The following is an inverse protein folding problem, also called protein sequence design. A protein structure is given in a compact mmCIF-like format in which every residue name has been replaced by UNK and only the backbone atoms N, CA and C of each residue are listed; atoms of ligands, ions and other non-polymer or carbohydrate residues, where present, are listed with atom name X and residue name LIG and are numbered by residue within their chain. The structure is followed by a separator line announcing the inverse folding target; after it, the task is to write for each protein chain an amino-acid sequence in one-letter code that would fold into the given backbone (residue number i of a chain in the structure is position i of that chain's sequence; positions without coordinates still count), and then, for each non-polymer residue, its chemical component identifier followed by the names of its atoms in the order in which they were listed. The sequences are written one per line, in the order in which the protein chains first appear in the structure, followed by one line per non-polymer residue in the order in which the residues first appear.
data_IF_123703403410
#
_entry.id   IF_123703403410
#
_cell.length_a   1.000
_cell.length_b   1.000
_cell.length_c   1.000
_cell.angle_alpha   90.00
_cell.angle_beta   90.00
_cell.angle_gamma   90.00
#
_symmetry.space_group_name_H-M   'P 1'
#
loop_
_entity.id
_entity.type
_entity.pdbx_description
1 polymer ?
#
# COMPACT_ATOMS: atom_id res chain seq x y z
N UNK A 1 25.83 23.57 -4.90
CA UNK A 1 25.97 23.03 -6.27
C UNK A 1 25.35 24.20 -7.45
N UNK A 2 26.27 24.81 -7.95
CA UNK A 2 26.08 25.84 -8.59
C UNK A 2 25.98 25.87 -10.42
N UNK A 3 24.93 26.91 -10.24
CA UNK A 3 24.17 27.10 -11.83
C UNK A 3 25.01 26.94 -12.59
N UNK A 4 24.75 25.78 -13.65
CA UNK A 4 25.20 25.70 -14.72
C UNK A 4 24.75 25.85 -16.49
N UNK A 5 22.97 26.52 -15.90
CA UNK A 5 21.91 26.78 -17.13
C UNK A 5 22.18 28.06 -17.73
N UNK A 6 22.61 29.19 -17.27
CA UNK A 6 22.74 29.85 -17.56
C UNK A 6 23.19 30.69 -19.24
N UNK A 7 24.10 30.09 -19.66
CA UNK A 7 24.63 30.56 -20.89
C UNK A 7 23.76 29.30 -22.07
N UNK A 8 23.35 28.54 -21.92
CA UNK A 8 22.50 27.47 -22.97
C UNK A 8 21.08 28.35 -23.00
N UNK A 9 20.32 28.73 -22.43
CA UNK A 9 19.25 29.55 -22.68
C UNK A 9 19.21 30.63 -23.17
N UNK A 10 20.63 31.89 -22.71
CA UNK A 10 20.98 32.80 -23.54
C UNK A 10 21.13 32.57 -25.20
N UNK A 11 21.65 31.58 -25.19
CA UNK A 11 22.02 31.64 -27.10
C UNK A 11 20.73 30.68 -27.51
N UNK A 12 20.30 30.34 -27.24
CA UNK A 12 18.21 29.92 -27.66
C UNK A 12 17.80 30.90 -27.53
N UNK A 13 17.64 31.90 -27.10
CA UNK A 13 17.20 33.48 -27.22
C UNK A 13 17.44 34.34 -28.32
N UNK A 14 18.69 34.09 -28.58
CA UNK A 14 19.17 34.81 -29.42
C UNK A 14 19.25 33.77 -30.97
N UNK A 15 19.15 32.75 -30.62
CA UNK A 15 18.69 32.05 -32.44
C UNK A 15 17.30 32.54 -32.39
N UNK A 16 16.32 32.15 -31.69
CA UNK A 16 14.74 32.41 -32.09
C UNK A 16 14.48 33.70 -32.47
N UNK A 17 15.15 34.81 -31.54
CA UNK A 17 15.03 36.44 -32.53
C UNK A 17 15.31 36.33 -33.77
N UNK A 18 17.08 35.67 -34.01
CA UNK A 18 17.09 35.82 -35.60
C UNK A 18 16.72 35.58 -36.25
N UNK A 19 15.91 33.78 -35.73
CA UNK A 19 14.65 33.81 -37.11
C UNK A 19 13.85 34.56 -37.27
N UNK A 20 13.44 34.95 -36.27
CA UNK A 20 12.03 35.72 -36.25
C UNK A 20 12.37 36.98 -37.06
N UNK A 21 13.56 37.54 -36.57
CA UNK A 21 14.13 38.99 -37.87
C UNK A 21 14.44 38.79 -38.82
N UNK A 22 15.03 37.63 -39.10
CA UNK A 22 15.21 37.16 -40.78
C UNK A 22 13.65 36.89 -41.76
N UNK A 23 12.60 36.62 -40.98
CA UNK A 23 11.86 36.07 -41.21
C UNK A 23 10.62 37.55 -41.59
N UNK A 24 10.96 38.67 -40.39
CA UNK A 24 10.03 39.22 -41.11
C UNK A 24 10.94 40.79 -41.80
N UNK A 25 12.07 40.49 -42.20
CA UNK A 25 12.97 41.59 -43.04
C UNK A 25 12.73 40.58 -44.17
N UNK A 26 12.48 39.38 -44.78
CA UNK A 26 12.11 38.46 -45.95
C UNK A 26 10.81 39.14 -45.92
N UNK A 27 9.63 39.15 -44.98
CA UNK A 27 8.17 39.92 -45.51
C UNK A 27 8.11 41.28 -46.06
N UNK A 28 9.06 42.01 -45.07
CA UNK A 28 8.69 43.27 -45.69
C UNK A 28 9.25 43.87 -47.16
N UNK A 29 10.14 42.46 -47.70
CA UNK A 29 10.62 42.71 -49.05
C UNK A 29 9.38 42.42 -49.98
N UNK A 30 8.52 40.99 -49.56
CA UNK A 30 7.51 40.66 -50.34
C UNK A 30 6.11 41.63 -50.08
N UNK A 31 5.70 42.27 -48.84
CA UNK A 31 4.82 43.69 -48.97
C UNK A 31 4.66 44.29 -50.11
N UNK A 32 5.56 44.65 -50.70
CA UNK A 32 5.53 45.43 -52.26
C UNK A 32 5.10 44.56 -53.24
N UNK A 33 5.26 43.75 -53.15
CA UNK A 33 4.70 42.70 -54.47
C UNK A 33 3.46 41.63 -54.07
N UNK A 34 3.42 42.10 -52.89
CA UNK A 34 1.95 41.68 -52.58
C UNK A 34 0.56 42.64 -52.51
N UNK A 35 0.43 43.60 -52.72
CA UNK A 35 0.07 44.74 -52.80
C UNK A 35 -0.70 44.68 -54.30
N UNK A 36 0.30 44.15 -55.31
CA UNK A 36 -0.35 43.69 -56.86
C UNK A 36 -0.79 42.60 -57.09
N UNK A 37 -0.70 41.71 -56.28
CA UNK A 37 -1.16 40.36 -56.28
C UNK A 37 -2.54 39.62 -55.27
N UNK A 38 -2.66 41.04 -54.56
CA UNK A 38 -3.92 40.65 -53.47
C UNK A 38 -5.30 39.63 -53.90
N UNK A 39 -5.77 39.85 -54.36
CA UNK A 39 -6.35 38.97 -55.15
C UNK A 39 -6.47 37.94 -55.36
N UNK A 40 -4.96 37.36 -56.08
CA UNK A 40 -4.75 36.05 -56.66
C UNK A 40 -3.98 34.76 -55.30
N UNK A 41 -3.32 35.64 -54.37
CA UNK A 41 -2.41 34.68 -53.60
C UNK A 41 -3.34 34.61 -52.40
N UNK A 42 -4.75 34.98 -52.38
CA UNK A 42 -5.82 34.61 -51.28
C UNK A 42 -6.10 32.82 -51.64
N UNK A 43 -6.36 32.85 -52.69
CA UNK A 43 -6.78 31.65 -53.42
C UNK A 43 -5.98 30.47 -52.98
N UNK A 44 -4.38 31.14 -53.35
CA UNK A 44 -3.49 29.62 -53.69
C UNK A 44 -2.96 29.23 -52.31
N UNK A 45 -3.37 30.41 -50.77
CA UNK A 45 -2.38 29.79 -49.37
C UNK A 45 -3.91 29.32 -48.55
N UNK A 46 -4.94 29.61 -49.09
CA UNK A 46 -6.61 29.11 -48.57
C UNK A 46 -5.91 27.47 -48.54
N UNK A 47 -6.06 26.56 -49.56
CA UNK A 47 -6.20 25.32 -49.82
C UNK A 47 -5.00 24.90 -48.97
N UNK A 48 -3.57 25.37 -48.80
CA UNK A 48 -2.21 25.15 -48.35
C UNK A 48 -2.77 25.18 -46.56
N UNK A 49 -3.04 26.11 -46.23
CA UNK A 49 -3.94 26.62 -44.38
C UNK A 49 -5.06 25.69 -44.34
N UNK A 50 -5.83 24.96 -45.15
CA UNK A 50 -6.53 24.02 -44.48
C UNK A 50 -6.45 22.75 -44.92
N UNK A 51 -5.24 22.49 -45.08
CA UNK A 51 -4.35 20.75 -44.70
C UNK A 51 -3.76 21.01 -43.51
N UNK A 52 -3.42 21.90 -42.97
CA UNK A 52 -2.58 22.13 -41.77
C UNK A 52 -3.54 22.49 -40.54
N UNK A 53 -4.96 22.56 -41.09
CA UNK A 53 -6.01 22.52 -39.61
C UNK A 53 -5.33 21.34 -38.81
N UNK A 54 -4.80 21.22 -37.40
CA UNK A 54 -4.13 20.28 -36.30
C UNK A 54 -5.71 19.67 -36.75
N UNK A 55 -4.95 17.80 -36.84
CA UNK A 55 -5.93 16.97 -36.95
C UNK A 55 -6.91 17.17 -35.88
N UNK A 56 -7.81 17.46 -36.19
CA UNK A 56 -8.95 17.71 -35.07
C UNK A 56 -8.75 16.62 -33.76
N UNK A 57 -8.65 17.27 -32.45
CA UNK A 57 -7.94 16.66 -31.50
C UNK A 57 -9.46 15.98 -31.05
N UNK A 58 -9.75 14.94 -31.39
CA UNK A 58 -11.18 14.52 -30.98
C UNK A 58 -11.10 13.95 -29.43
N UNK A 59 -12.11 14.94 -29.16
CA UNK A 59 -12.18 15.34 -27.56
C UNK A 59 -12.80 13.90 -27.04
N UNK A 60 -12.24 12.73 -27.18
CA UNK A 60 -12.79 11.37 -26.86
C UNK A 60 -12.67 11.35 -25.29
N UNK A 61 -13.36 10.51 -25.11
CA UNK A 61 -13.47 9.94 -23.57
C UNK A 61 -12.24 9.90 -23.02
N UNK A 62 -12.07 10.00 -21.75
CA UNK A 62 -10.33 9.20 -20.98
C UNK A 62 -10.61 8.14 -21.77
N UNK A 63 -9.33 7.53 -21.54
CA UNK A 63 -8.86 6.52 -21.30
C UNK A 63 -8.95 6.02 -20.03
N UNK A 64 -9.13 4.42 -19.82
CA UNK A 64 -9.29 4.21 -18.09
C UNK A 64 -7.56 3.98 -17.61
N UNK A 65 -7.66 3.89 -16.78
CA UNK A 65 -6.25 3.96 -15.63
C UNK A 65 -5.93 2.79 -15.92
N UNK A 66 -4.97 2.57 -16.44
CA UNK A 66 -4.03 1.09 -15.94
C UNK A 66 -3.16 0.96 -15.16
N UNK A 67 -2.93 -0.26 -14.60
CA UNK A 67 -1.74 -1.11 -13.81
C UNK A 67 -1.85 0.14 -12.51
N UNK A 68 -3.05 -0.39 -11.93
CA UNK A 68 -3.54 0.32 -10.33
C UNK A 68 -3.08 -0.49 -9.46
N UNK A 69 -2.07 0.55 -8.86
CA UNK A 69 -1.50 -0.52 -7.66
C UNK A 69 -1.58 0.55 -6.58
N UNK A 70 -1.75 -0.07 -4.82
CA UNK A 70 -1.69 0.32 -3.76
C UNK A 70 -0.48 -0.49 -3.24
N UNK A 71 -0.22 1.01 -2.93
CA UNK A 71 1.61 0.50 -1.75
C UNK A 71 1.57 1.10 -0.31
N UNK A 72 1.75 0.07 0.83
CA UNK A 72 0.96 0.63 1.99
C UNK A 72 2.64 1.71 2.29
N UNK A 73 2.69 2.83 2.35
CA UNK A 73 3.34 3.76 3.18
C UNK A 73 3.85 3.60 4.90
N UNK A 74 2.47 3.53 5.57
CA UNK A 74 2.57 4.17 6.92
C UNK A 74 1.78 3.71 7.50
N UNK A 75 1.13 3.14 8.66
CA UNK A 75 0.43 2.73 9.27
C UNK A 75 -1.65 3.39 8.85
N UNK A 76 -1.24 4.63 8.83
CA UNK A 76 -2.23 5.53 8.23
C UNK A 76 -2.60 6.18 6.83
N UNK A 77 -1.25 5.50 6.17
CA UNK A 77 -1.23 6.09 4.90
C UNK A 77 -1.08 4.69 3.56
N UNK A 78 -1.86 4.86 2.50
CA UNK A 78 -1.42 4.48 1.49
C UNK A 78 -1.17 5.20 0.03
N UNK A 79 0.00 4.55 -0.90
CA UNK A 79 0.42 5.32 -1.95
C UNK A 79 -0.46 4.54 -3.29
N UNK A 80 -1.57 5.33 -3.88
CA UNK A 80 -1.67 4.80 -5.05
C UNK A 80 -1.05 4.92 -6.29
N UNK A 81 -0.59 4.44 -7.06
CA UNK A 81 0.31 4.25 -8.25
C UNK A 81 -0.74 3.69 -9.48
N UNK A 82 -0.80 4.76 -10.73
CA UNK A 82 -1.23 4.40 -11.79
C UNK A 82 -0.86 4.81 -13.50
N UNK A 83 -0.67 4.38 -14.18
CA UNK A 83 -0.53 4.89 -15.82
C UNK A 83 -1.69 5.01 -16.22
N UNK A 84 -1.33 6.50 -17.19
CA UNK A 84 -2.29 7.41 -17.61
C UNK A 84 -3.05 6.26 -18.93
N UNK A 85 -3.87 6.10 -19.11
CA UNK A 85 -4.53 5.29 -19.98
C UNK A 85 -3.87 5.69 -21.50
N UNK A 86 -3.88 7.43 -21.74
CA UNK A 86 -3.79 8.28 -22.67
C UNK A 86 -2.49 8.58 -22.90
N UNK A 87 -1.84 8.36 -23.50
CA UNK A 87 -0.79 9.49 -24.15
C UNK A 87 -0.94 11.06 -24.02
N UNK A 88 -0.38 11.57 -23.03
CA UNK A 88 0.03 12.90 -22.53
C UNK A 88 0.52 13.86 -23.11
N UNK A 89 1.19 13.39 -24.85
CA UNK A 89 1.28 14.34 -25.25
C UNK A 89 0.35 15.21 -25.99
N UNK A 90 0.51 16.37 -25.52
CA UNK A 90 -0.51 17.68 -25.61
C UNK A 90 -0.96 18.60 -24.42
N UNK A 91 -0.79 19.77 -24.78
CA UNK A 91 -0.90 21.16 -24.28
C UNK A 91 -1.80 21.14 -23.86
N UNK A 92 -3.44 20.23 -24.14
CA UNK A 92 -4.64 20.25 -23.57
C UNK A 92 -5.02 18.96 -23.07
N UNK A 93 -3.75 18.30 -22.13
CA UNK A 93 -4.58 17.00 -21.31
C UNK A 93 -5.35 17.80 -20.33
N UNK A 94 -6.84 17.73 -20.52
CA UNK A 94 -7.56 17.74 -18.95
C UNK A 94 -7.93 16.29 -18.55
N UNK A 95 -7.02 15.63 -18.33
CA UNK A 95 -7.97 14.20 -17.95
C UNK A 95 -7.49 14.83 -16.24
N UNK A 96 -7.92 14.33 -15.65
CA UNK A 96 -8.37 14.56 -14.30
C UNK A 96 -8.48 13.58 -13.65
N UNK A 97 -7.87 12.99 -12.14
CA UNK A 97 -8.65 11.24 -11.85
C UNK A 97 -9.37 11.27 -10.77
N UNK A 98 -10.42 10.67 -10.53
CA UNK A 98 -10.97 10.82 -9.40
C UNK A 98 -10.82 9.28 -8.65
N UNK A 99 -10.44 9.65 -7.30
CA UNK A 99 -9.63 8.60 -6.48
C UNK A 99 -11.30 8.37 -5.20
N UNK A 100 -11.79 6.73 -5.70
CA UNK A 100 -12.87 6.35 -4.32
C UNK A 100 -12.00 5.49 -3.48
N UNK A 101 -12.39 5.28 -2.21
CA UNK A 101 -12.15 4.53 -1.66
C UNK A 101 -12.96 3.60 -0.62
N UNK A 102 -13.37 2.47 -0.65
CA UNK A 102 -14.13 2.08 1.11
C UNK A 102 -13.24 1.17 1.75
N UNK A 103 -13.69 0.77 2.95
CA UNK A 103 -13.13 0.06 3.81
C UNK A 103 -13.64 -1.51 3.56
N UNK A 104 -12.45 -2.40 3.35
CA UNK A 104 -13.30 -3.98 3.94
C UNK A 104 -13.83 -4.15 4.98
N UNK A 105 -15.08 -4.22 5.80
CA UNK A 105 -14.94 -5.13 6.65
C UNK A 105 -14.97 -6.43 6.51
N UNK A 106 -14.42 -7.41 7.15
CA UNK A 106 -14.57 -9.04 7.60
C UNK A 106 -15.94 -9.01 8.58
N UNK A 107 -16.94 -9.44 8.04
CA UNK A 107 -18.09 -9.92 8.50
C UNK A 107 -18.10 -10.98 9.43
N UNK A 108 -17.88 -10.87 10.73
CA UNK A 108 -17.41 -11.52 12.00
C UNK A 108 -19.03 -11.35 12.61
N UNK A 109 -20.24 -12.44 11.61
CA UNK A 109 -21.72 -13.13 12.53
C UNK A 109 -21.99 -11.28 13.25
N UNK A 110 -21.73 -10.36 13.21
CA UNK A 110 -22.91 -9.51 13.93
C UNK A 110 -23.00 -8.65 12.92
N UNK A 111 -24.27 -7.80 13.03
CA UNK A 111 -24.98 -6.90 11.92
C UNK A 111 -23.95 -5.58 12.24
N UNK A 112 -23.50 -4.98 11.38
CA UNK A 112 -22.64 -3.80 11.09
C UNK A 112 -23.55 -2.84 11.47
N UNK A 113 -22.84 -1.79 12.64
CA UNK A 113 -23.08 -0.55 12.92
C UNK A 113 -23.44 -0.06 11.50
N UNK A 114 -24.34 1.48 11.91
CA UNK A 114 -24.72 2.32 10.79
C UNK A 114 -23.23 2.90 10.37
N UNK A 115 -22.21 3.46 11.20
CA UNK A 115 -21.60 3.62 10.99
C UNK A 115 -20.27 2.62 10.06
N UNK A 116 -20.15 1.37 10.58
CA UNK A 116 -19.56 0.48 9.07
C UNK A 116 -20.27 0.23 8.16
N UNK A 117 -21.86 0.71 8.05
CA UNK A 117 -22.26 0.49 6.81
C UNK A 117 -22.27 2.01 5.93
N UNK A 118 -22.13 2.80 6.64
CA UNK A 118 -21.33 3.92 6.12
C UNK A 118 -19.87 4.25 5.68
N UNK A 119 -19.46 3.41 6.32
CA UNK A 119 -17.30 3.46 5.78
C UNK A 119 -17.60 1.84 4.60
N UNK A 120 -18.64 0.84 4.72
CA UNK A 120 -18.66 0.23 3.35
C UNK A 120 -18.97 1.01 2.07
N UNK A 121 -19.37 2.17 2.31
CA UNK A 121 -20.09 2.78 1.07
C UNK A 121 -18.72 3.67 -0.02
N UNK A 122 -18.70 3.75 -1.25
CA UNK A 122 -17.86 4.63 -1.79
C UNK A 122 -17.92 6.01 -1.57
N UNK A 123 -16.52 6.40 -1.17
CA UNK A 123 -16.42 7.88 -0.94
C UNK A 123 -14.78 8.49 -1.86
N UNK A 124 -14.92 9.46 -2.55
CA UNK A 124 -13.72 10.27 -2.91
C UNK A 124 -12.65 10.82 -1.97
N UNK A 125 -11.45 10.41 -1.97
CA UNK A 125 -10.59 10.51 -1.35
C UNK A 125 -9.25 11.17 -1.50
N UNK A 126 -9.49 11.99 -2.89
CA UNK A 126 -8.44 12.89 -3.78
C UNK A 126 -8.85 13.11 -5.08
N UNK A 127 -8.69 14.11 -5.43
CA UNK A 127 -8.81 14.66 -6.69
C UNK A 127 -7.51 15.04 -7.25
N UNK A 128 -6.48 15.29 -6.24
CA UNK A 128 -4.96 15.89 -6.42
C UNK A 128 -4.18 14.87 -6.84
N UNK A 129 -3.11 14.44 -7.89
CA UNK A 129 -2.64 13.66 -8.10
C UNK A 129 -1.51 14.43 -8.81
N UNK A 130 0.00 13.36 -8.47
CA UNK A 130 1.55 14.23 -8.99
C UNK A 130 1.91 13.39 -9.89
N UNK A 131 2.36 13.83 -10.93
CA UNK A 131 2.53 12.99 -12.36
C UNK A 131 4.18 12.94 -12.05
N UNK A 132 4.73 11.92 -11.70
CA UNK A 132 5.79 11.23 -10.88
C UNK A 132 6.62 10.82 -11.92
N UNK A 133 6.47 9.59 -13.10
CA UNK A 133 7.20 9.34 -14.12
C UNK A 133 7.91 9.87 -15.03
N UNK A 134 9.66 9.77 -15.03
CA UNK A 134 10.51 10.43 -16.02
C UNK A 134 9.73 10.23 -17.55
N UNK A 135 8.77 9.28 -17.24
CA UNK A 135 7.86 8.72 -18.91
C UNK A 135 6.52 9.60 -19.03
N UNK A 136 6.64 10.53 -17.71
CA UNK A 136 5.52 11.42 -17.88
C UNK A 136 3.67 10.82 -17.73
N UNK A 137 4.09 9.39 -17.39
CA UNK A 137 2.67 8.03 -17.59
C UNK A 137 1.93 8.20 -16.67
N UNK A 138 3.29 8.29 -15.62
CA UNK A 138 3.04 7.36 -13.79
C UNK A 138 2.27 8.56 -13.28
N UNK A 139 1.01 8.47 -12.73
CA UNK A 139 0.22 9.28 -11.59
C UNK A 139 0.47 8.75 -10.17
N UNK A 140 0.47 9.29 -9.29
CA UNK A 140 0.40 8.63 -7.94
C UNK A 140 -0.65 9.90 -6.92
N UNK A 141 -1.54 9.23 -6.10
CA UNK A 141 -1.88 10.09 -5.16
C UNK A 141 -1.43 9.48 -3.77
N UNK A 142 -1.51 10.26 -2.37
CA UNK A 142 -1.48 9.13 -1.06
C UNK A 142 -2.75 9.94 -0.62
N UNK A 143 -3.44 8.36 0.31
CA UNK A 143 -4.61 8.29 0.88
C UNK A 143 -3.55 8.20 1.88
N UNK A 144 -4.57 9.22 2.68
CA UNK A 144 -3.94 9.19 4.36
C UNK A 144 -5.12 9.31 5.04
N UNK A 145 -4.99 9.43 6.85
CA UNK A 145 -6.25 9.33 7.64
C UNK A 145 -6.78 7.56 8.10
N UNK A 146 -5.95 6.85 7.53
CA UNK A 146 -6.41 5.48 7.04
C UNK A 146 -6.29 4.73 8.61
N UNK A 147 -6.95 3.91 8.93
CA UNK A 147 -6.66 2.70 10.43
C UNK A 147 -5.69 1.80 9.90
N UNK A 148 -4.64 1.91 11.38
CA UNK A 148 -3.73 0.65 11.54
C UNK A 148 -3.93 -0.37 10.85
N UNK A 149 -3.86 -1.37 9.91
CA UNK A 149 -3.89 -2.64 9.66
C UNK A 149 -5.07 -2.69 8.91
N UNK A 150 -5.68 -1.77 8.53
CA UNK A 150 -7.36 -1.28 8.17
C UNK A 150 -6.68 -1.95 6.51
N UNK A 151 -7.86 -3.30 6.20
CA UNK A 151 -8.20 -3.38 4.35
C UNK A 151 -9.04 -2.31 4.04
N UNK A 152 -8.61 -1.86 2.79
CA UNK A 152 -8.92 -0.80 1.88
C UNK A 152 -9.59 -1.45 0.62
N UNK A 153 -10.13 -1.27 -0.76
CA UNK A 153 -10.26 -1.22 -1.82
C UNK A 153 -10.41 0.40 -2.38
N UNK A 154 -9.71 0.24 -3.60
CA UNK A 154 -9.55 1.95 -4.14
C UNK A 154 -9.92 1.05 -5.70
N UNK A 155 -10.49 2.54 -6.48
CA UNK A 155 -10.55 2.80 -7.62
C UNK A 155 -10.05 4.10 -7.80
N UNK A 156 -9.74 4.39 -9.51
CA UNK A 156 -9.60 4.83 -9.99
C UNK A 156 -10.47 5.25 -11.37
N UNK A 157 -10.66 6.39 -11.64
CA UNK A 157 -11.32 7.11 -12.74
C UNK A 157 -10.73 8.26 -13.37
N UNK A 158 -11.10 7.81 -14.82
CA UNK A 158 -10.43 9.18 -15.53
C UNK A 158 -11.28 10.02 -15.98
N UNK A 159 -11.55 11.03 -15.46
CA UNK A 159 -12.59 12.14 -16.15
C UNK A 159 -12.25 13.38 -16.95
N UNK A 160 -12.31 14.15 -17.94
CA UNK A 160 -12.74 15.29 -18.25
C UNK A 160 -14.15 15.96 -19.39
N UNK A 161 -13.94 16.79 -19.92
CA UNK A 161 -15.30 17.59 -20.41
C UNK A 161 -16.27 16.81 -21.19
N UNK A 162 -15.97 15.66 -21.83
CA UNK A 162 -16.69 15.10 -22.60
C UNK A 162 -17.67 13.69 -21.24
N UNK A 163 -16.93 13.37 -20.14
CA UNK A 163 -17.59 12.91 -19.07
C UNK A 163 -16.44 12.01 -18.48
N UNK A 164 -16.67 10.61 -17.75
CA UNK A 164 -15.87 9.56 -16.65
C UNK A 164 -16.03 8.20 -17.85
N UNK A 165 -14.71 8.02 -17.41
CA UNK A 165 -14.38 6.54 -17.70
C UNK A 165 -15.61 5.20 -17.27
N UNK A 166 -15.58 4.45 -17.96
CA UNK A 166 -16.19 3.13 -16.60
C UNK A 166 -15.70 3.05 -16.21
N UNK A 167 -16.15 2.83 -14.59
CA UNK A 167 -15.38 2.10 -13.85
C UNK A 167 -14.63 0.77 -13.96
N UNK A 168 -13.51 0.79 -13.37
CA UNK A 168 -12.80 -0.70 -13.28
C UNK A 168 -13.30 -1.36 -12.80
N UNK A 169 -13.24 -2.55 -13.43
CA UNK A 169 -14.53 -3.53 -12.56
C UNK A 169 -13.61 -4.23 -11.20
N UNK A 170 -12.26 -4.36 -11.23
CA UNK A 170 -11.59 -5.13 -9.81
C UNK A 170 -11.10 -4.05 -9.46
N UNK A 171 -11.44 -3.68 -8.36
CA UNK A 171 -10.77 -2.17 -7.23
C UNK A 171 -9.25 -3.25 -6.66
N UNK A 172 -8.23 -2.59 -6.40
CA UNK A 172 -7.20 -2.96 -5.49
C UNK A 172 -7.63 -2.98 -4.59
N UNK A 173 -6.87 -4.08 -3.94
CA UNK A 173 -7.11 -3.91 -2.44
C UNK A 173 -5.49 -3.62 -1.59
N UNK A 174 -5.90 -3.37 -0.30
CA UNK A 174 -4.38 -2.89 0.16
C UNK A 174 -4.82 -2.96 1.20
N UNK A 175 -3.67 -3.40 2.53
CA UNK A 175 -4.18 -3.19 4.19
C UNK A 175 -2.39 -1.84 4.33
N UNK A 176 -3.10 -1.72 5.25
CA UNK A 176 -2.15 -0.09 5.93
C UNK A 176 -1.00 -1.33 6.48
N UNK A 177 0.44 -0.57 7.07
CA UNK A 177 0.68 -1.12 8.41
C UNK A 177 0.28 -1.04 9.51
N UNK A 178 1.13 -1.96 10.74
CA UNK A 178 0.58 -2.36 11.57
C UNK A 178 1.31 -0.97 12.49
N UNK A 179 0.81 -0.56 13.63
CA UNK A 179 1.64 -0.03 14.05
C UNK A 179 2.76 -0.71 15.36
N UNK A 180 3.92 -0.72 15.43
CA UNK A 180 4.95 -1.48 15.74
C UNK A 180 3.96 -1.91 17.48
N UNK A 181 4.12 -2.67 18.20
CA UNK A 181 4.23 -2.97 20.00
C UNK A 181 5.31 -2.64 20.65
N UNK A 182 4.80 -2.34 21.92
CA UNK A 182 5.67 -1.91 22.82
C UNK A 182 6.95 -2.70 22.78
N UNK A 183 6.85 -3.16 22.07
CA UNK A 183 8.33 -4.50 21.80
C UNK A 183 8.99 -4.27 20.36
N UNK A 184 8.78 -3.05 19.63
CA UNK A 184 9.26 -2.75 18.20
C UNK A 184 8.93 -3.80 17.58
N UNK A 185 7.35 -4.92 17.31
CA UNK A 185 7.40 -6.07 17.22
C UNK A 185 5.88 -5.68 16.68
N UNK A 186 5.10 -6.85 16.17
CA UNK A 186 3.41 -6.32 15.68
C UNK A 186 2.85 -8.19 16.26
N UNK A 187 1.64 -8.18 15.54
CA UNK A 187 0.54 -8.99 15.32
C UNK A 187 0.29 -9.96 14.50
N UNK A 188 0.32 -10.60 14.42
CA UNK A 188 -0.03 -11.92 13.39
C UNK A 188 -1.38 -12.76 14.10
N UNK A 189 -1.81 -13.14 13.02
CA UNK A 189 -3.58 -13.85 13.05
C UNK A 189 -3.47 -14.83 14.63
N UNK A 190 -2.46 -15.35 15.30
CA UNK A 190 -2.44 -16.05 16.34
C UNK A 190 -1.22 -16.15 16.89
N UNK A 191 -0.60 -14.90 16.66
CA UNK A 191 0.65 -14.80 17.74
C UNK A 191 0.90 -13.34 17.66
N UNK A 192 1.58 -12.84 18.78
CA UNK A 192 2.60 -10.92 18.68
C UNK A 192 3.44 -11.70 18.72
N UNK A 193 4.56 -11.02 18.40
CA UNK A 193 5.98 -10.99 18.46
C UNK A 193 6.41 -9.60 18.74
N UNK A 194 7.59 -9.62 19.19
CA UNK A 194 8.88 -8.80 19.36
C UNK A 194 9.89 -8.01 18.58
N UNK A 195 11.01 -7.50 18.84
CA UNK A 195 12.24 -7.74 18.66
C UNK A 195 13.10 -6.61 19.27
N UNK A 196 14.05 -7.38 19.19
CA UNK A 196 15.63 -5.87 19.68
C UNK A 196 16.68 -6.34 18.43
N UNK A 197 17.38 -5.36 18.45
CA UNK A 197 18.89 -5.19 17.27
C UNK A 197 19.17 -7.00 17.23
N UNK A 198 19.49 -7.61 18.29
CA UNK A 198 19.75 -8.73 18.26
C UNK A 198 18.96 -10.10 18.02
N UNK A 199 17.57 -10.13 18.77
CA UNK A 199 16.47 -11.02 18.54
C UNK A 199 15.39 -10.97 18.44
N UNK A 200 14.31 -11.88 18.23
CA UNK A 200 13.23 -12.01 18.12
C UNK A 200 12.45 -12.94 18.56
N UNK A 201 11.27 -12.12 19.53
CA UNK A 201 10.17 -12.69 20.28
C UNK A 201 8.89 -13.02 19.89
N UNK A 202 8.59 -14.63 19.73
CA UNK A 202 7.09 -14.64 19.47
C UNK A 202 6.41 -15.31 20.32
N UNK A 203 5.28 -14.86 20.63
CA UNK A 203 4.54 -15.31 21.46
C UNK A 203 3.08 -16.04 20.95
N UNK A 204 3.05 -17.29 20.62
CA UNK A 204 2.15 -17.78 19.81
C UNK A 204 0.68 -18.25 20.81
N UNK A 205 -0.07 -17.71 20.44
CA UNK A 205 -1.47 -18.47 21.07
C UNK A 205 -2.18 -19.92 21.00
N UNK A 206 -1.71 -20.46 21.78
CA UNK A 206 -2.21 -22.10 21.91
C UNK A 206 -4.06 -22.55 21.58
N UNK A 207 -5.05 -21.63 22.37
CA UNK A 207 -6.06 -22.01 21.79
C UNK A 207 -6.31 -20.70 21.09
N UNK A 208 -7.39 -21.11 20.24
CA UNK A 208 -8.26 -20.06 19.31
C UNK A 208 -9.64 -20.15 19.49
N UNK A 209 -10.26 -19.32 19.62
CA UNK A 209 -11.60 -19.18 20.40
C UNK A 209 -12.48 -20.35 19.16
N UNK A 210 -12.01 -20.11 17.77
CA UNK A 210 -12.59 -21.18 16.63
C UNK A 210 -12.72 -22.76 17.34
N UNK A 211 -11.94 -22.87 18.32
CA UNK A 211 -11.56 -24.79 18.38
C UNK A 211 -13.02 -24.90 19.59
N UNK A 212 -14.13 -23.01 19.70
CA UNK A 212 -14.83 -23.70 20.76
C UNK A 212 -16.36 -23.85 20.42
N UNK A 213 -16.10 -22.92 18.88
CA UNK A 213 -17.51 -22.44 18.43
C UNK A 213 -17.93 -24.02 17.46
N UNK A 214 -17.79 -25.12 17.83
CA UNK A 214 -18.77 -26.54 17.79
C UNK A 214 -19.66 -26.63 18.59
N UNK A 215 -20.74 -25.36 18.80
CA UNK A 215 -22.07 -25.66 18.89
C UNK A 215 -22.81 -26.21 17.90
N UNK A 216 -22.59 -27.85 18.27
CA UNK A 216 -23.73 -29.03 17.82
C UNK A 216 -24.64 -28.80 17.80
N UNK A 217 -25.93 -28.48 17.50
CA UNK A 217 -27.09 -27.78 17.79
C UNK A 217 -27.60 -29.14 17.48
N UNK A 218 -28.18 -30.25 17.93
CA UNK A 218 -28.55 -30.95 18.16
C UNK A 218 -30.12 -31.37 16.82
N UNK A 219 -29.60 -31.73 15.74
CA UNK A 219 -31.30 -31.36 14.76
C UNK A 219 -32.45 -32.22 15.14
N UNK A 220 -32.10 -33.26 16.30
CA UNK A 220 -33.83 -33.73 16.15
C UNK A 220 -34.11 -33.12 17.68
N UNK A 221 -34.13 -32.31 18.61
CA UNK A 221 -34.37 -31.76 19.82
C UNK A 221 -34.64 -29.97 19.70
N UNK A 222 -33.50 -28.96 18.82
CA UNK A 222 -33.28 -27.56 18.38
C UNK A 222 -32.50 -27.15 19.62
N UNK A 223 -32.32 -28.61 21.14
CA UNK A 223 -31.93 -27.54 22.57
C UNK A 223 -30.66 -27.88 22.09
N UNK A 224 -30.13 -26.25 22.66
CA UNK A 224 -28.71 -26.37 22.52
C UNK A 224 -28.45 -27.08 24.38
N UNK A 225 -27.59 -28.07 23.83
CA UNK A 225 -26.99 -28.94 25.04
C UNK A 225 -25.85 -27.79 25.14
N UNK A 226 -25.93 -27.51 26.70
CA UNK A 226 -25.06 -26.75 27.27
C UNK A 226 -23.24 -27.72 27.20
N UNK A 227 -22.62 -27.52 26.42
CA UNK A 227 -21.72 -28.49 26.25
C UNK A 227 -21.05 -28.35 27.51
N UNK A 228 -21.23 -29.85 28.08
CA UNK A 228 -20.39 -29.92 29.36
C UNK A 228 -18.90 -29.29 29.80
N UNK A 229 -18.87 -28.79 30.41
CA UNK A 229 -17.67 -27.75 30.43
C UNK A 229 -16.66 -28.55 30.35
N UNK A 230 -15.99 -28.26 28.92
CA UNK A 230 -14.77 -29.70 28.78
C UNK A 230 -13.54 -29.24 29.66
N UNK A 231 -12.65 -29.99 30.35
CA UNK A 231 -11.63 -29.47 30.93
C UNK A 231 -10.74 -29.18 29.73
N UNK A 232 -9.87 -27.55 30.26
CA UNK A 232 -9.15 -27.09 29.36
C UNK A 232 -8.37 -27.81 29.03
N UNK A 233 -7.90 -27.80 27.92
CA UNK A 233 -7.04 -28.78 26.86
C UNK A 233 -5.30 -29.07 27.40
N UNK A 234 -4.93 -29.61 28.29
CA UNK A 234 -3.73 -28.95 29.03
C UNK A 234 -2.64 -29.55 27.98
N UNK A 235 -2.10 -28.73 26.99
CA UNK A 235 -1.04 -28.80 26.42
C UNK A 235 -0.31 -28.86 26.70
N UNK A 236 0.74 -30.11 26.69
CA UNK A 236 2.18 -30.81 27.31
C UNK A 236 3.43 -30.67 26.35
N UNK A 237 4.54 -30.80 26.96
CA UNK A 237 5.58 -29.87 26.30
C UNK A 237 5.81 -30.98 24.78
N UNK A 238 5.42 -32.29 25.25
CA UNK A 238 5.14 -33.09 24.02
C UNK A 238 4.35 -33.35 22.99
N UNK A 239 3.62 -32.53 22.76
CA UNK A 239 2.26 -32.36 21.97
C UNK A 239 3.34 -30.93 21.18
N UNK A 240 3.92 -29.94 21.81
CA UNK A 240 4.58 -29.19 20.61
C UNK A 240 5.74 -29.54 20.19
N UNK A 241 5.74 -29.28 18.83
CA UNK A 241 6.87 -29.42 17.77
C UNK A 241 7.24 -27.91 16.98
N UNK A 242 8.76 -27.56 17.87
CA UNK A 242 9.24 -26.50 17.07
C UNK A 242 10.31 -26.54 16.36
N UNK A 243 10.46 -25.82 15.17
CA UNK A 243 11.33 -26.17 14.11
C UNK A 243 11.69 -24.95 13.71
N UNK A 244 12.98 -24.22 13.98
CA UNK A 244 13.55 -23.30 13.43
C UNK A 244 14.61 -23.52 12.71
N UNK A 245 14.35 -23.00 10.80
CA UNK A 245 15.24 -22.85 10.15
C UNK A 245 16.04 -21.76 9.59
N UNK A 246 17.22 -21.51 8.92
CA UNK A 246 17.17 -19.99 8.67
C UNK A 246 16.98 -19.14 8.28
N UNK A 247 15.76 -19.21 7.22
CA UNK A 247 14.38 -18.33 6.46
C UNK A 247 13.22 -19.29 6.69
N UNK A 248 12.94 -20.04 7.71
CA UNK A 248 11.34 -20.89 8.49
C UNK A 248 11.53 -21.38 9.46
N UNK A 249 10.18 -20.89 9.78
CA UNK A 249 9.90 -20.95 11.30
C UNK A 249 8.54 -21.84 11.42
N UNK A 250 7.96 -23.02 11.71
CA UNK A 250 7.23 -23.98 12.19
C UNK A 250 7.07 -24.56 13.76
N UNK A 251 5.76 -24.20 13.97
CA UNK A 251 5.12 -24.41 15.16
C UNK A 251 3.86 -25.54 14.97
N UNK A 252 4.03 -26.70 15.65
CA UNK A 252 3.02 -27.49 15.73
C UNK A 252 2.90 -28.01 17.29
N UNK A 253 1.12 -28.21 17.36
CA UNK A 253 0.77 -28.37 18.67
C UNK A 253 -0.13 -29.28 18.63
N UNK A 254 -0.27 -30.67 19.08
CA UNK A 254 -0.81 -31.63 19.02
C UNK A 254 -0.95 -32.10 17.29
N UNK A 255 0.27 -31.63 16.68
CA UNK A 255 0.11 -32.67 15.26
C UNK A 255 -0.50 -31.18 14.44
N UNK A 256 -1.31 -30.04 15.01
CA UNK A 256 -1.84 -28.67 13.97
C UNK A 256 -1.10 -28.09 13.90
N UNK A 257 -0.67 -27.43 12.49
CA UNK A 257 -0.03 -26.58 12.66
C UNK A 257 -0.50 -25.29 13.13
N UNK A 258 0.26 -24.75 14.15
CA UNK A 258 -0.72 -23.03 14.32
C UNK A 258 0.71 -21.99 13.66
N UNK A 259 1.68 -22.64 13.90
CA UNK A 259 2.19 -21.51 13.11
C UNK A 259 3.56 -21.72 11.67
N UNK A 260 3.22 -21.74 10.85
CA UNK A 260 4.23 -22.03 9.41
C UNK A 260 4.49 -20.84 8.30
N UNK A 261 5.46 -20.99 8.32
CA UNK A 261 6.26 -19.76 6.72
C UNK A 261 7.51 -19.34 7.26
N UNK A 262 7.95 -18.70 5.82
CA UNK A 262 9.51 -17.74 5.62
C UNK A 262 9.60 -16.44 6.29
N UNK A 263 10.25 -16.75 6.84
CA UNK A 263 10.88 -15.56 7.72
C UNK A 263 11.61 -14.51 6.82
N UNK A 264 11.17 -13.10 7.15
CA UNK A 264 12.12 -12.79 5.74
C UNK A 264 13.54 -12.06 5.85
N UNK A 265 13.89 -12.38 6.83
CA UNK A 265 15.33 -12.04 7.11
C UNK A 265 16.19 -13.68 7.46
N UNK A 266 17.37 -13.67 7.94
CA UNK A 266 17.70 -14.77 8.18
C UNK A 266 17.75 -15.24 9.90
N UNK A 267 17.77 -16.78 10.11
CA UNK A 267 17.21 -16.48 11.89
C UNK A 267 18.91 -17.57 12.03
N UNK A 268 19.03 -17.28 13.25
CA UNK A 268 20.35 -18.22 14.26
C UNK A 268 19.32 -19.50 14.70
N UNK A 269 18.93 -20.81 13.82
CA UNK A 269 18.28 -21.76 14.27
C UNK A 269 19.19 -21.80 15.65
N UNK A 270 20.63 -22.47 15.93
CA UNK A 270 21.08 -22.90 17.04
C UNK A 270 20.50 -21.90 18.43
N UNK A 271 20.30 -20.97 18.19
CA UNK A 271 20.10 -20.02 19.62
C UNK A 271 18.71 -19.97 19.52
N UNK A 272 17.37 -20.55 19.05
CA UNK A 272 16.32 -20.99 19.39
C UNK A 272 16.15 -21.40 20.51
N UNK A 273 15.22 -20.86 21.45
CA UNK A 273 15.14 -21.44 22.83
C UNK A 273 13.06 -21.13 23.07
N UNK A 274 12.47 -22.27 23.44
CA UNK A 274 10.82 -21.83 23.89
C UNK A 274 10.52 -22.34 25.27
N UNK A 275 9.93 -21.63 26.07
CA UNK A 275 9.45 -21.99 26.95
C UNK A 275 7.57 -22.40 26.78
N UNK A 276 6.93 -23.05 27.83
CA UNK A 276 5.37 -23.42 27.29
C UNK A 276 4.91 -22.48 28.52
N UNK A 277 3.91 -21.33 28.63
CA UNK A 277 3.27 -21.03 29.77
C UNK A 277 1.96 -21.74 29.70
N UNK A 278 1.76 -22.49 30.33
CA UNK A 278 0.64 -22.95 30.69
C UNK A 278 -0.33 -22.28 31.29
N UNK A 279 -0.49 -21.30 32.22
CA UNK A 279 -1.25 -20.87 32.69
C UNK A 279 -1.61 -19.41 31.54
N UNK A 280 -1.00 -19.16 30.89
CA UNK A 280 -1.85 -18.09 29.84
C UNK A 280 -1.59 -18.94 28.74
N UNK A 281 -1.83 -20.01 28.58
CA UNK A 281 -1.59 -20.93 27.25
C UNK A 281 -1.13 -20.34 26.30
N UNK A 282 -0.03 -20.42 25.96
CA UNK A 282 1.05 -19.45 25.44
C UNK A 282 2.36 -20.36 25.23
N UNK A 283 2.99 -20.34 23.90
CA UNK A 283 4.21 -20.67 23.67
C UNK A 283 5.00 -19.15 23.44
N UNK A 284 5.98 -19.23 24.31
CA UNK A 284 7.14 -18.17 23.84
C UNK A 284 7.98 -18.77 22.94
N UNK A 285 8.43 -18.02 22.09
CA UNK A 285 9.60 -18.42 21.71
C UNK A 285 10.31 -17.12 21.78
N UNK A 286 12.18 -17.16 21.49
CA UNK A 286 13.40 -16.61 21.66
C UNK A 286 14.16 -17.12 20.60
N UNK A 287 14.61 -16.07 19.31
CA UNK A 287 15.70 -16.69 18.31
C UNK A 287 16.44 -15.63 17.98
N UNK A 288 17.77 -15.65 17.65
CA UNK A 288 18.84 -14.41 17.19
C UNK A 288 19.04 -14.37 16.06
N UNK A 289 18.52 -13.13 15.43
CA UNK A 289 18.98 -12.62 14.32
C UNK A 289 20.35 -12.43 13.55
N UNK A 290 20.57 -13.37 12.72
CA UNK A 290 21.64 -13.61 11.69
C UNK A 290 22.53 -11.86 11.62
N UNK A 291 21.79 -11.15 11.30
CA UNK A 291 22.57 -9.77 10.69
C UNK A 291 21.61 -8.63 11.78
N UNK A 292 22.23 -8.45 13.22
CA UNK A 292 22.02 -7.79 14.29
C UNK A 292 21.87 -6.33 13.69
N UNK A 293 20.78 -5.16 14.13
CA UNK A 293 20.20 -4.27 13.78
C UNK A 293 19.02 -3.93 12.37
N UNK A 294 19.04 -5.41 11.97
CA UNK A 294 18.04 -5.56 10.81
C UNK A 294 16.72 -5.31 11.56
N UNK A 295 16.06 -4.63 11.55
CA UNK A 295 14.91 -4.02 11.49
C UNK A 295 14.10 -4.97 10.96
N UNK A 296 13.17 -6.21 11.68
CA UNK A 296 12.06 -6.91 10.57
C UNK A 296 10.63 -6.15 10.44
N UNK A 297 10.06 -5.88 9.48
CA UNK A 297 8.69 -5.51 9.28
C UNK A 297 7.39 -6.74 9.44
N UNK A 298 8.40 -8.01 9.15
CA UNK A 298 7.09 -9.42 9.83
C UNK A 298 7.71 -10.25 10.19
N UNK A 299 7.11 -10.74 10.83
CA UNK A 299 7.86 -12.52 11.15
C UNK A 299 7.70 -13.22 9.88
N UNK A 300 6.74 -13.34 8.98
CA UNK A 300 6.59 -14.12 8.82
C UNK A 300 5.90 -13.64 6.98
N UNK A 301 6.63 -13.91 5.71
CA UNK A 301 6.37 -13.13 4.59
C UNK A 301 5.09 -13.38 4.33
N UNK A 302 4.13 -12.66 4.09
CA UNK A 302 2.75 -12.25 3.83
C UNK A 302 1.89 -12.06 5.19
N UNK A 303 2.07 -11.89 6.12
CA UNK A 303 1.59 -11.36 7.49
C UNK A 303 1.85 -10.06 7.17
N UNK A 304 0.80 -9.56 8.18
CA UNK A 304 0.92 -7.80 8.31
C UNK A 304 2.32 -7.60 8.61
N UNK A 305 2.99 -6.38 8.06
CA UNK A 305 3.63 -5.59 7.78
C UNK A 305 3.40 -4.52 9.12
N UNK A 306 4.39 -4.17 10.32
CA UNK A 306 5.05 -3.37 10.65
C UNK A 306 5.65 -1.86 10.58
N UNK A 307 5.22 -0.58 10.48
CA UNK A 307 6.55 0.47 10.22
C UNK A 307 7.21 0.58 11.00
N UNK A 308 7.96 -0.29 10.14
CA UNK A 308 9.94 -0.20 10.70
C UNK A 308 10.43 1.12 10.61
N UNK A 309 10.10 2.46 9.98
CA UNK A 309 10.36 3.56 10.17
C UNK A 309 10.55 4.02 12.06
N UNK A 310 9.41 3.68 12.91
CA UNK A 310 8.58 3.84 14.01
C UNK A 310 9.48 3.18 14.80
N UNK A 311 9.99 2.35 14.46
CA UNK A 311 10.73 1.16 15.39
C UNK A 311 12.11 1.87 15.85
N UNK A 312 12.22 1.94 17.28
CA UNK A 312 13.04 2.43 18.18
C UNK A 312 14.31 1.72 18.88
N UNK A 313 15.28 0.87 18.42
CA UNK A 313 16.13 -0.14 19.22
C UNK A 313 16.67 0.65 20.16
N UNK A 314 15.53 1.08 21.67
CA UNK A 314 16.78 1.59 22.68
C UNK A 314 17.92 1.00 22.94
N UNK A 315 18.85 1.99 22.87
CA UNK A 315 19.88 1.91 23.05
C UNK A 315 20.45 1.29 25.00
N UNK A 316 19.63 0.49 25.35
CA UNK A 316 19.42 0.74 26.77
C UNK A 316 21.04 0.49 27.22
N UNK A 317 21.95 1.37 26.73
CA UNK A 317 22.93 1.54 27.68
C UNK A 317 22.66 1.47 28.87
N UNK A 318 23.57 0.90 29.90
CA UNK A 318 23.33 0.84 31.52
C UNK A 318 22.58 -0.47 31.96
N UNK A 319 23.23 -1.78 32.27
CA UNK A 319 23.55 -2.32 33.10
C UNK A 319 22.73 -2.69 34.65
N UNK A 320 21.18 -2.47 33.68
CA UNK A 320 20.12 -3.33 34.66
C UNK A 320 19.34 -4.75 34.04
N UNK A 321 19.73 -5.51 34.59
CA UNK A 321 19.14 -7.24 34.13
C UNK A 321 17.52 -6.75 34.55
N UNK A 322 16.96 -5.98 33.59
CA UNK A 322 15.61 -5.47 33.71
C UNK A 322 14.81 -6.99 33.25
N UNK A 323 14.13 -7.44 34.52
CA UNK A 323 13.33 -8.75 34.18
C UNK A 323 12.88 -8.12 33.13
N UNK A 324 12.26 -8.46 32.30
CA UNK A 324 10.85 -8.71 31.00
C UNK A 324 9.35 -8.47 32.06
N UNK A 325 9.04 -7.59 32.73
CA UNK A 325 7.56 -7.02 33.03
C UNK A 325 6.95 -7.43 31.97
N UNK A 326 6.42 -8.95 32.18
CA UNK A 326 4.56 -9.19 31.22
C UNK A 326 3.83 -8.03 31.74
N UNK A 327 3.89 -7.09 31.55
CA UNK A 327 2.90 -5.99 32.03
C UNK A 327 1.56 -6.55 30.18
N UNK A 328 1.87 -7.66 30.24
CA UNK A 328 0.74 -7.95 28.95
C UNK A 328 -0.77 -8.48 29.48
N UNK A 329 -0.83 -7.58 30.83
CA UNK A 329 -2.24 -7.25 30.81
C UNK A 329 -3.04 -6.01 30.48
N UNK A 330 -2.58 -5.51 29.18
CA UNK A 330 -3.78 -4.83 28.89
C UNK A 330 -3.44 -4.44 27.15
N UNK A 331 -3.58 -5.71 26.88
CA UNK A 331 -3.63 -6.19 25.49
C UNK A 331 -5.35 -6.44 25.83
N UNK A 332 -6.33 -5.37 25.72
CA UNK A 332 -7.62 -5.34 25.26
C UNK A 332 -7.73 -5.93 24.20
N UNK A 333 -7.87 -7.32 23.95
CA UNK A 333 -8.31 -7.91 23.00
C UNK A 333 -9.97 -8.44 23.71
N UNK A 334 -10.55 -7.06 23.24
CA UNK A 334 -12.50 -7.18 22.81
C UNK A 334 -12.60 -7.66 21.40
#
# INVERSE_FOLDING_TARGET
MSSWWGPFLWSLAVGIIGIVVLSFTRLRKYSALLEETRENVLFLIAPLALTLLPATWTDQYPAPPAKVKAIPVSPTEIRLVWSSGSRMYGPLHTEQYRVEMRNVWKQNTVPLTEAQEKATKWRVVGDDFEVTGADGWTCSTVVDNLEAGGETEYRVTAWNSRGETPMLQNPVRAKTKLMPNDEDGGSGPNYVWGQTKERVTVVVKLKTEEDDDHTTVDPATGEKRNPGARPPLIVTSKQIDVKLKPKELLVKVAGKERLNGQLPFFAVPDDLTWTLEAEKNALELEFAKRDPGTKWPTLLQGHPEIDVEEVVFSSRMFGGKGKFKPELMKLGLT
#
